data_IF_379681629302
#
_entry.id   IF_379681629302
#
_cell.length_a   1.000
_cell.length_b   1.000
_cell.length_c   1.000
_cell.angle_alpha   90.00
_cell.angle_beta   90.00
_cell.angle_gamma   90.00
#
_symmetry.space_group_name_H-M   'P 1'
#
loop_
_entity.id
_entity.type
_entity.pdbx_description
1 polymer ?
#
# COMPACT_ATOMS: atom_id res chain seq x y z
N UNK A 1 -16.84 20.15 -6.28
CA UNK A 1 -15.55 20.14 -6.15
C UNK A 1 -15.08 18.43 -6.76
N UNK A 2 -14.39 18.80 -7.37
CA UNK A 2 -13.93 17.22 -8.59
C UNK A 2 -13.18 16.53 -7.32
N UNK A 3 -13.46 15.70 -7.21
CA UNK A 3 -12.12 15.01 -6.15
C UNK A 3 -10.94 14.89 -6.56
N UNK A 4 -10.00 14.66 -5.91
CA UNK A 4 -8.20 14.39 -6.61
C UNK A 4 -8.59 13.17 -7.07
N UNK A 5 -9.42 11.68 -6.75
CA UNK A 5 -9.16 10.91 -6.83
C UNK A 5 -10.16 10.43 -8.51
N UNK A 6 -10.93 11.72 -8.66
CA UNK A 6 -12.15 11.57 -9.97
C UNK A 6 -10.82 11.58 -11.01
N UNK A 7 -9.57 12.10 -11.22
CA UNK A 7 -8.37 11.92 -12.36
C UNK A 7 -7.78 10.95 -12.67
N UNK A 8 -7.72 9.36 -11.68
CA UNK A 8 -7.52 8.48 -11.83
C UNK A 8 -8.73 7.53 -12.79
N UNK A 9 -8.40 6.92 -14.07
CA UNK A 9 -8.76 6.19 -14.49
C UNK A 9 -9.95 5.02 -13.24
N UNK A 10 -9.19 4.51 -12.53
CA UNK A 10 -9.59 4.00 -11.31
C UNK A 10 -9.84 4.65 -10.13
N UNK A 11 -10.73 5.22 -9.49
CA UNK A 11 -10.76 6.02 -8.58
C UNK A 11 -10.82 5.29 -7.25
N UNK A 12 -11.34 4.15 -7.12
CA UNK A 12 -11.55 3.12 -5.97
C UNK A 12 -10.14 2.65 -6.16
N UNK A 13 -9.56 2.26 -7.19
CA UNK A 13 -7.67 1.51 -6.72
C UNK A 13 -7.03 2.65 -6.07
N UNK A 14 -7.24 3.77 -6.54
CA UNK A 14 -6.40 4.89 -6.26
C UNK A 14 -6.53 5.63 -4.40
N UNK A 15 -7.79 5.10 -4.52
CA UNK A 15 -7.85 5.47 -2.69
C UNK A 15 -7.57 4.45 -2.08
N UNK A 16 -7.63 2.97 -2.46
CA UNK A 16 -7.31 1.51 -1.83
C UNK A 16 -5.93 1.55 -1.38
N UNK A 17 -5.08 2.21 -2.63
CA UNK A 17 -3.22 2.45 -3.25
C UNK A 17 -3.24 3.34 -1.66
N UNK A 18 -3.88 4.87 -1.97
CA UNK A 18 -3.56 5.41 -0.91
C UNK A 18 -3.80 5.20 0.63
N UNK A 19 -4.20 4.58 0.75
CA UNK A 19 -4.72 3.50 2.37
C UNK A 19 -3.49 2.57 2.64
N UNK A 20 -3.32 1.71 1.68
CA UNK A 20 -2.20 0.65 1.77
C UNK A 20 -0.85 1.77 2.35
N UNK A 21 -0.11 2.93 1.20
CA UNK A 21 0.48 3.84 1.62
C UNK A 21 0.66 4.24 2.84
N UNK A 22 -0.74 4.69 3.11
CA UNK A 22 -1.40 5.20 4.43
C UNK A 22 -0.18 4.45 5.15
N UNK A 23 -1.14 2.84 5.54
CA UNK A 23 -0.47 2.36 6.29
C UNK A 23 0.58 1.89 6.60
N UNK A 24 1.49 1.59 5.22
CA UNK A 24 2.76 1.05 5.05
C UNK A 24 3.43 2.25 5.48
N UNK A 25 3.19 3.48 5.17
CA UNK A 25 4.02 4.70 6.33
C UNK A 25 3.79 4.84 7.45
N UNK A 26 2.77 4.60 8.13
CA UNK A 26 2.19 4.84 9.65
C UNK A 26 2.97 3.75 10.27
N UNK A 27 3.37 2.70 9.48
CA UNK A 27 4.28 1.44 10.09
C UNK A 27 4.97 2.04 11.20
N UNK A 28 6.04 2.65 9.99
CA UNK A 28 7.33 3.19 9.95
C UNK A 28 7.16 4.02 11.14
N UNK A 29 6.04 4.69 11.12
CA UNK A 29 6.17 5.98 12.29
C UNK A 29 6.04 5.52 13.56
N UNK A 30 5.13 3.90 13.77
CA UNK A 30 4.87 3.03 14.76
C UNK A 30 6.31 2.41 15.51
N UNK A 31 6.85 1.75 14.54
CA UNK A 31 8.48 1.60 14.76
C UNK A 31 9.46 2.63 15.57
N UNK A 32 9.54 3.71 14.99
CA UNK A 32 9.97 4.97 15.29
C UNK A 32 9.28 4.78 16.57
N UNK A 33 8.46 4.99 16.82
CA UNK A 33 7.77 5.69 18.18
C UNK A 33 8.68 4.56 19.31
N UNK A 34 8.53 3.16 18.66
CA UNK A 34 8.68 1.88 19.59
C UNK A 34 10.92 1.92 19.93
N UNK A 35 10.98 2.62 19.02
CA UNK A 35 12.65 2.99 19.03
C UNK A 35 12.64 3.83 20.10
N UNK A 36 11.97 4.98 20.35
CA UNK A 36 12.16 6.12 21.47
C UNK A 36 11.96 5.43 22.85
N UNK A 37 10.71 4.42 22.88
CA UNK A 37 10.52 4.33 24.29
C UNK A 37 11.27 3.07 24.81
N UNK A 38 12.13 2.22 24.15
CA UNK A 38 13.38 1.22 24.15
C UNK A 38 13.79 0.87 25.67
N UNK A 39 14.19 2.07 26.02
CA UNK A 39 15.12 2.41 27.36
C UNK A 39 13.70 2.16 28.66
N UNK A 40 12.87 2.46 28.33
CA UNK A 40 12.32 2.54 30.02
C UNK A 40 11.23 1.21 29.57
N UNK A 41 10.79 0.74 28.42
CA UNK A 41 10.04 -0.06 28.46
C UNK A 41 10.35 -1.25 27.24
N UNK A 42 11.03 -2.04 27.25
CA UNK A 42 11.57 -3.35 26.54
C UNK A 42 10.23 -3.95 25.94
N UNK A 43 9.40 -4.46 26.87
CA UNK A 43 8.49 -5.57 26.29
C UNK A 43 7.75 -4.55 25.46
N UNK A 44 7.77 -3.38 25.73
CA UNK A 44 6.53 -2.47 24.95
C UNK A 44 6.96 -1.87 23.51
N UNK A 45 8.05 -1.86 23.70
CA UNK A 45 8.82 -1.77 21.98
C UNK A 45 8.61 -2.74 21.45
N UNK A 46 9.27 -4.09 22.12
CA UNK A 46 9.30 -5.26 20.90
C UNK A 46 7.83 -5.58 20.59
N UNK A 47 6.63 -5.57 21.41
CA UNK A 47 5.60 -5.45 20.84
C UNK A 47 5.00 -4.47 19.70
N UNK A 48 5.21 -2.98 20.21
CA UNK A 48 5.52 -2.06 19.33
C UNK A 48 6.17 -2.44 17.51
N UNK A 49 7.13 -2.96 17.80
CA UNK A 49 7.83 -2.84 16.64
C UNK A 49 7.47 -4.45 15.98
N UNK A 50 6.89 -5.58 16.48
CA UNK A 50 6.04 -6.26 15.69
C UNK A 50 5.07 -6.25 14.56
N UNK A 51 4.37 -5.26 15.73
CA UNK A 51 2.85 -4.64 14.95
C UNK A 51 3.00 -3.59 14.14
N UNK A 52 4.04 -2.66 14.45
CA UNK A 52 4.55 -1.84 12.66
C UNK A 52 4.87 -3.39 11.88
N UNK A 53 5.87 -4.17 12.11
CA UNK A 53 5.78 -4.70 11.08
C UNK A 53 4.64 -5.84 10.13
N UNK A 54 3.99 -6.39 10.99
CA UNK A 54 2.67 -6.76 10.67
C UNK A 54 2.18 -5.64 9.65
N UNK A 55 1.54 -4.43 9.85
CA UNK A 55 0.79 -3.65 9.56
C UNK A 55 1.16 -3.13 8.10
N UNK A 56 3.03 -2.57 8.37
CA UNK A 56 4.02 -2.36 7.01
C UNK A 56 3.74 -3.55 6.13
N UNK A 57 3.86 -5.33 6.56
CA UNK A 57 3.72 -5.80 5.91
C UNK A 57 2.18 -5.92 5.39
N UNK A 58 1.22 -5.97 5.47
CA UNK A 58 0.01 -5.49 5.13
C UNK A 58 0.00 -4.61 4.06
N UNK A 59 0.18 -3.38 4.49
CA UNK A 59 0.64 -2.44 3.48
C UNK A 59 1.34 -2.56 2.12
N UNK A 60 2.38 -3.57 2.40
CA UNK A 60 3.01 -3.59 1.19
C UNK A 60 2.19 -4.90 0.14
N UNK A 61 1.44 -5.42 0.67
CA UNK A 61 0.43 -6.42 -0.03
C UNK A 61 -0.56 -5.72 -0.25
N UNK A 62 -1.27 -4.85 -0.02
CA UNK A 62 -2.17 -4.63 -0.43
C UNK A 62 -1.94 -3.48 -1.88
N UNK A 63 -0.14 -2.53 -1.85
CA UNK A 63 0.10 -2.10 -2.59
C UNK A 63 0.29 -2.76 -3.82
N UNK A 64 1.43 -4.25 -3.54
CA UNK A 64 1.62 -5.27 -4.27
C UNK A 64 0.05 -5.90 -5.01
N UNK A 65 -1.16 -6.05 -4.42
CA UNK A 65 -2.19 -6.20 -5.11
C UNK A 65 -2.63 -5.34 -5.91
N UNK A 66 -2.83 -4.00 -5.79
CA UNK A 66 -3.15 -2.73 -6.86
C UNK A 66 -1.64 -3.22 -8.13
N UNK A 67 -0.98 -3.05 -7.88
CA UNK A 67 -0.06 -3.22 -8.76
C UNK A 67 0.01 -4.34 -10.16
N UNK A 68 -0.39 -5.16 -9.40
CA UNK A 68 -0.80 -6.68 -9.96
C UNK A 68 -1.96 -6.44 -10.79
N UNK A 69 -3.15 -5.72 -10.27
CA UNK A 69 -4.34 -5.70 -10.80
C UNK A 69 -3.88 -4.59 -12.03
N UNK A 70 -3.28 -3.49 -11.70
CA UNK A 70 -3.09 -2.18 -13.34
C UNK A 70 -2.15 -3.18 -13.72
N UNK A 71 -0.90 -4.05 -13.96
CA UNK A 71 -0.08 -4.74 -14.32
C UNK A 71 -1.23 -5.51 -15.48
N UNK A 72 -1.71 -6.43 -14.70
CA UNK A 72 -3.01 -7.39 -15.24
C UNK A 72 -3.73 -6.75 -16.37
N UNK A 73 -4.21 -5.08 -16.23
CA UNK A 73 -5.33 -4.99 -16.91
C UNK A 73 -4.39 -4.20 -18.12
N UNK A 74 -3.57 -3.66 -18.02
CA UNK A 74 -1.75 -2.99 -19.36
C UNK A 74 -2.02 -4.27 -19.68
N UNK A 75 -1.68 -5.60 -19.82
CA UNK A 75 -1.38 -6.83 -20.48
C UNK A 75 -2.58 -7.18 -21.19
N UNK A 76 -3.98 -7.47 -20.67
CA UNK A 76 -5.08 -7.61 -21.49
C UNK A 76 -5.39 -6.23 -22.68
N UNK A 77 -5.10 -4.94 -21.89
CA UNK A 77 -4.90 -4.05 -23.20
C UNK A 77 -3.98 -4.39 -24.13
N UNK A 78 -2.54 -4.47 -24.00
CA UNK A 78 -1.67 -4.87 -24.96
C UNK A 78 -1.91 -6.10 -26.32
N UNK A 79 -2.52 -7.20 -25.24
CA UNK A 79 -2.84 -8.40 -26.07
C UNK A 79 -4.33 -8.40 -27.30
N UNK A 80 -5.35 -7.43 -26.62
CA UNK A 80 -6.60 -7.21 -26.97
C UNK A 80 -6.17 -6.35 -28.84
N UNK A 81 -5.27 -5.48 -28.30
CA UNK A 81 -4.81 -4.33 -29.54
C UNK A 81 -3.53 -5.31 -30.19
N UNK A 82 -3.19 -6.55 -29.95
CA UNK A 82 -2.23 -7.09 -30.73
C UNK A 82 -3.11 -8.05 -31.73
N UNK A 83 -4.73 -8.60 -31.48
CA UNK A 83 -5.69 -8.99 -31.92
C UNK A 83 -6.49 -8.40 -33.01
N UNK A 84 -6.51 -7.15 -32.58
CA UNK A 84 -7.16 -5.95 -33.48
C UNK A 84 -6.61 -5.38 -34.83
N UNK A 85 -5.45 -6.01 -35.54
CA UNK A 85 -4.57 -5.56 -36.26
C UNK A 85 -4.21 -7.00 -36.97
N UNK A 86 -4.62 -7.91 -37.32
CA UNK A 86 -5.27 -9.17 -38.01
C UNK A 86 -6.40 -9.30 -38.29
#
# INVERSE_FOLDING_TARGET
MASFFDRFVHPRIARVATAGALLWAGSFLVAVAGLVIRGGQPNTAATLFFLSGVVGLVGMLVLAGCGCYLFGMRLRQKIGAYYSQL
#
